data_IF_726935657750
#
_entry.id   IF_726935657750
#
_cell.length_a   1.000
_cell.length_b   1.000
_cell.length_c   1.000
_cell.angle_alpha   90.00
_cell.angle_beta   90.00
_cell.angle_gamma   90.00
#
_symmetry.space_group_name_H-M   'P 1'
#
loop_
_entity.id
_entity.type
_entity.pdbx_description
1 polymer ?
#
# COMPACT_ATOMS: atom_id res chain seq x y z
N UNK A 1 27.77 -20.73 -37.10
CA UNK A 1 27.79 -19.98 -35.61
C UNK A 1 26.41 -19.28 -35.23
N UNK A 2 25.63 -19.99 -34.37
CA UNK A 2 24.20 -20.07 -33.95
C UNK A 2 24.39 -18.72 -32.91
N UNK A 3 23.61 -17.47 -33.31
CA UNK A 3 23.62 -16.33 -32.27
C UNK A 3 22.95 -17.12 -31.40
N UNK A 4 23.77 -16.99 -30.16
CA UNK A 4 23.76 -16.74 -28.59
C UNK A 4 22.86 -16.17 -28.05
N UNK A 5 21.69 -16.04 -28.65
CA UNK A 5 20.63 -15.38 -27.63
C UNK A 5 20.72 -15.26 -26.33
N UNK A 6 21.04 -14.04 -25.79
CA UNK A 6 20.83 -13.94 -24.40
C UNK A 6 19.82 -14.47 -23.51
N UNK A 7 18.49 -14.52 -24.25
CA UNK A 7 17.13 -14.60 -23.48
C UNK A 7 17.33 -16.31 -23.79
N UNK A 8 18.02 -17.13 -25.23
CA UNK A 8 17.94 -18.50 -24.78
C UNK A 8 18.95 -18.66 -23.82
N UNK A 9 19.49 -18.06 -23.17
CA UNK A 9 20.49 -18.84 -21.95
C UNK A 9 19.83 -18.53 -20.83
N UNK A 10 19.01 -17.94 -20.55
CA UNK A 10 17.71 -17.50 -19.26
C UNK A 10 16.69 -18.45 -19.43
N UNK A 11 16.41 -18.68 -20.81
CA UNK A 11 15.17 -19.37 -20.50
C UNK A 11 15.41 -21.11 -20.69
N UNK A 12 16.44 -21.22 -20.94
CA UNK A 12 17.17 -23.14 -20.42
C UNK A 12 17.32 -23.34 -18.93
N UNK A 13 16.35 -24.18 -18.46
CA UNK A 13 15.60 -25.37 -17.48
C UNK A 13 16.12 -24.95 -16.04
N UNK A 14 17.10 -24.16 -16.22
CA UNK A 14 17.80 -24.26 -14.56
C UNK A 14 18.00 -22.67 -13.93
N UNK A 15 17.58 -22.13 -14.99
CA UNK A 15 17.80 -20.35 -15.24
C UNK A 15 16.81 -19.09 -15.01
N UNK A 16 15.60 -20.24 -14.75
CA UNK A 16 13.88 -19.88 -14.38
C UNK A 16 13.05 -20.61 -14.21
N UNK A 17 12.34 -20.00 -13.27
CA UNK A 17 11.19 -20.39 -12.20
C UNK A 17 10.04 -20.44 -12.95
N UNK A 18 9.30 -21.66 -13.16
CA UNK A 18 8.41 -21.49 -14.08
C UNK A 18 6.90 -21.50 -12.95
N UNK A 19 5.78 -20.10 -12.63
CA UNK A 19 5.28 -20.66 -11.87
C UNK A 19 4.01 -21.55 -11.80
N UNK A 20 4.25 -22.71 -11.75
CA UNK A 20 3.77 -24.19 -12.25
C UNK A 20 2.58 -24.75 -10.71
N UNK A 21 1.42 -24.98 -11.61
CA UNK A 21 0.50 -24.78 -10.90
C UNK A 21 0.16 -26.19 -9.95
N UNK A 22 0.75 -26.62 -9.70
CA UNK A 22 0.78 -27.15 -8.14
C UNK A 22 1.42 -27.39 -6.81
N UNK A 23 2.37 -26.24 -6.88
CA UNK A 23 3.14 -26.56 -5.69
C UNK A 23 3.69 -24.91 -5.15
N UNK A 24 3.30 -23.99 -6.34
CA UNK A 24 3.26 -22.35 -5.59
C UNK A 24 1.70 -22.17 -5.59
N UNK A 25 1.54 -21.97 -4.71
CA UNK A 25 1.17 -21.20 -3.84
C UNK A 25 0.94 -19.48 -4.70
N UNK A 26 1.74 -19.35 -5.93
CA UNK A 26 1.46 -17.69 -6.35
C UNK A 26 1.23 -18.57 -8.28
N UNK A 27 0.34 -18.53 -8.27
CA UNK A 27 -0.57 -19.08 -10.19
C UNK A 27 -0.46 -17.83 -10.71
N UNK A 28 -0.16 -16.56 -10.04
CA UNK A 28 -0.55 -15.66 -10.90
C UNK A 28 0.29 -14.42 -10.25
N UNK A 29 1.48 -13.66 -10.67
CA UNK A 29 2.08 -12.98 -10.54
C UNK A 29 1.46 -11.16 -10.26
N UNK A 30 0.26 -11.16 -11.09
CA UNK A 30 -0.58 -9.98 -10.51
C UNK A 30 -1.29 -10.00 -9.02
N UNK A 31 -1.35 -10.98 -8.22
CA UNK A 31 -1.31 -10.95 -6.99
C UNK A 31 -0.04 -10.72 -6.27
N UNK A 32 1.08 -10.90 -6.95
CA UNK A 32 2.89 -10.22 -6.21
C UNK A 32 2.47 -9.28 -6.34
N UNK A 33 2.19 -8.57 -7.71
CA UNK A 33 2.44 -6.95 -8.02
C UNK A 33 1.24 -6.35 -6.73
N UNK A 34 -0.52 -6.90 -6.25
CA UNK A 34 -1.24 -6.96 -5.49
C UNK A 34 -0.53 -6.32 -4.18
N UNK A 35 0.60 -7.22 -3.86
CA UNK A 35 0.81 -7.02 -2.36
C UNK A 35 2.12 -5.86 -2.50
N UNK A 36 3.13 -6.36 -3.87
CA UNK A 36 3.96 -4.97 -3.82
C UNK A 36 3.27 -3.79 -3.52
N UNK A 37 2.10 -3.62 -4.27
CA UNK A 37 1.51 -1.76 -4.16
C UNK A 37 1.00 -1.51 -3.17
N UNK A 38 0.55 -2.65 -2.21
CA UNK A 38 -0.47 -2.44 -1.15
C UNK A 38 0.87 -2.28 -0.07
N UNK A 39 2.02 -2.77 0.02
CA UNK A 39 3.08 -2.74 0.78
C UNK A 39 3.86 -1.30 0.21
N UNK A 40 4.17 -0.58 -0.69
CA UNK A 40 4.44 0.65 -0.84
C UNK A 40 3.49 1.67 -0.91
N UNK A 41 1.90 1.77 -0.67
CA UNK A 41 0.81 2.33 -0.61
C UNK A 41 1.22 2.55 0.97
N UNK A 42 1.22 1.29 1.68
CA UNK A 42 1.28 1.80 3.35
C UNK A 42 2.33 2.43 4.19
N UNK A 43 3.57 2.16 3.18
CA UNK A 43 5.07 2.44 3.37
C UNK A 43 4.82 3.88 3.39
N UNK A 44 3.88 4.94 2.47
CA UNK A 44 3.94 6.16 1.80
C UNK A 44 3.85 6.98 3.00
N UNK A 45 3.16 6.73 4.25
CA UNK A 45 2.92 7.45 5.32
C UNK A 45 4.26 7.70 5.95
N UNK A 46 4.86 6.65 6.16
CA UNK A 46 6.62 6.80 6.50
C UNK A 46 7.37 7.45 5.94
N UNK A 47 7.18 7.26 5.10
CA UNK A 47 7.88 8.25 3.88
C UNK A 47 8.51 9.93 3.95
N UNK A 48 6.88 10.41 4.43
CA UNK A 48 6.66 11.61 4.70
C UNK A 48 6.35 11.91 6.23
N UNK A 49 6.24 11.14 7.17
CA UNK A 49 6.04 11.56 8.87
C UNK A 49 6.85 12.78 9.04
N UNK A 50 8.23 12.69 8.94
CA UNK A 50 8.72 13.57 9.33
C UNK A 50 8.24 15.39 8.98
N UNK A 51 7.77 15.17 8.01
CA UNK A 51 7.31 16.30 7.23
C UNK A 51 5.81 16.80 7.74
N UNK A 52 4.85 15.57 8.56
CA UNK A 52 3.67 15.74 8.76
C UNK A 52 3.19 16.68 9.97
N UNK A 53 4.40 17.24 10.35
CA UNK A 53 4.21 17.69 12.48
C UNK A 53 3.53 18.62 12.36
N UNK A 54 2.64 18.45 13.12
CA UNK A 54 1.70 19.78 14.07
C UNK A 54 2.29 20.24 14.93
N UNK A 55 3.21 21.61 14.52
CA UNK A 55 3.83 22.14 15.82
C UNK A 55 2.92 22.46 16.96
N UNK A 56 2.88 22.89 18.07
CA UNK A 56 1.86 22.64 19.16
C UNK A 56 1.64 24.03 19.48
N UNK A 57 1.83 24.77 18.94
CA UNK A 57 1.26 26.65 18.92
C UNK A 57 0.60 27.14 18.04
N UNK A 58 -0.25 26.47 17.26
CA UNK A 58 -1.09 27.06 16.16
C UNK A 58 -2.07 26.23 15.72
N UNK A 59 -3.03 26.29 16.51
CA UNK A 59 -4.51 25.50 16.17
C UNK A 59 -4.86 26.20 14.95
N UNK A 60 -4.57 26.77 13.97
CA UNK A 60 -4.83 27.30 12.60
C UNK A 60 -4.24 26.57 11.68
N UNK A 61 -2.88 25.31 11.50
CA UNK A 61 -2.05 25.13 10.48
C UNK A 61 -2.68 23.59 10.12
N UNK A 62 -3.47 23.49 10.43
CA UNK A 62 -3.84 21.48 10.31
C UNK A 62 -4.30 21.29 8.61
N UNK A 63 -4.81 22.58 7.69
CA UNK A 63 -5.23 22.27 6.62
C UNK A 63 -3.93 22.89 5.64
N UNK A 64 -3.36 23.98 5.76
CA UNK A 64 -2.38 24.73 4.73
C UNK A 64 -1.18 23.64 4.51
N UNK A 65 -0.65 22.64 5.29
CA UNK A 65 0.63 22.47 5.20
C UNK A 65 0.49 20.89 4.20
N UNK A 66 -0.29 20.80 3.57
CA UNK A 66 -0.60 18.85 2.91
C UNK A 66 -0.21 19.11 1.32
N UNK A 67 -0.60 20.34 1.02
CA UNK A 67 -0.28 21.06 -0.11
C UNK A 67 1.29 21.77 -0.30
N UNK A 68 1.86 21.63 0.34
CA UNK A 68 3.16 22.63 0.45
C UNK A 68 4.27 21.10 0.82
N UNK A 69 3.69 20.01 1.23
CA UNK A 69 4.69 18.79 1.57
C UNK A 69 5.96 18.56 0.98
N UNK A 70 6.92 18.49 1.42
CA UNK A 70 8.23 17.90 0.96
C UNK A 70 8.13 16.87 0.80
N UNK A 71 8.61 15.93 -0.66
CA UNK A 71 8.57 14.66 -0.81
C UNK A 71 10.25 13.99 -0.75
N UNK A 72 10.80 13.18 -0.16
CA UNK A 72 11.76 12.71 -0.09
C UNK A 72 11.97 11.51 -1.26
N UNK A 73 13.28 10.78 -1.45
CA UNK A 73 13.18 9.86 -2.08
C UNK A 73 12.46 8.29 -1.94
N UNK A 74 11.85 8.34 -0.73
CA UNK A 74 11.48 6.97 -0.08
C UNK A 74 10.11 7.54 -0.43
N UNK A 75 9.53 8.60 -0.42
CA UNK A 75 8.15 8.73 -0.90
C UNK A 75 7.98 8.68 -2.86
N UNK A 76 8.72 8.68 -3.28
CA UNK A 76 8.71 9.09 -4.92
C UNK A 76 8.57 7.53 -5.44
N UNK A 77 9.49 7.11 -4.63
CA UNK A 77 9.58 5.10 -4.56
C UNK A 77 8.09 4.13 -4.23
N UNK A 78 7.75 4.99 -3.32
CA UNK A 78 6.44 3.96 -2.96
C UNK A 78 5.33 4.33 -3.61
N UNK A 79 5.48 5.93 -3.61
CA UNK A 79 4.37 6.33 -4.34
C UNK A 79 4.38 5.94 -6.14
N UNK A 80 5.51 5.83 -6.67
CA UNK A 80 5.80 5.24 -7.91
C UNK A 80 5.29 3.56 -8.18
N UNK A 81 5.74 3.16 -7.36
CA UNK A 81 5.70 1.79 -7.03
C UNK A 81 4.13 1.39 -6.96
N UNK A 82 3.34 2.04 -5.72
CA UNK A 82 1.91 1.76 -6.01
C UNK A 82 1.50 1.89 -7.26
N UNK A 83 1.55 3.13 -8.14
CA UNK A 83 0.64 3.62 -8.97
C UNK A 83 1.16 2.06 -10.19
N UNK A 84 2.63 1.69 -10.49
CA UNK A 84 2.67 0.40 -11.18
C UNK A 84 2.20 -0.48 -11.25
N UNK A 85 2.19 -1.03 -9.87
CA UNK A 85 1.91 -2.40 -9.37
C UNK A 85 0.66 -2.37 -8.98
N UNK A 86 -0.62 -1.50 -8.94
CA UNK A 86 -2.00 -1.48 -9.23
C UNK A 86 -2.15 -1.59 -10.66
N UNK A 87 -1.50 -0.93 -11.52
CA UNK A 87 -1.68 -1.38 -12.71
C UNK A 87 -1.38 -2.30 -13.39
N UNK A 88 -0.58 -3.16 -13.07
CA UNK A 88 0.57 -4.41 -13.63
C UNK A 88 -0.79 -5.11 -12.34
N UNK A 89 -1.16 -5.22 -11.92
CA UNK A 89 -1.97 -6.19 -11.04
C UNK A 89 -3.70 -6.19 -12.09
N UNK A 90 -4.04 -5.11 -12.40
CA UNK A 90 -5.48 -5.02 -12.77
C UNK A 90 -4.95 -5.55 -14.49
N UNK A 91 -3.83 -5.32 -14.95
CA UNK A 91 -3.81 -5.58 -16.67
C UNK A 91 -3.84 -7.23 -16.41
N UNK A 92 -2.98 -7.87 -15.28
CA UNK A 92 -2.87 -9.43 -15.81
C UNK A 92 -4.63 -9.43 -15.21
N UNK A 93 -5.18 -9.44 -14.12
CA UNK A 93 -6.26 -9.80 -13.94
C UNK A 93 -7.47 -9.67 -15.07
N UNK A 94 -7.66 -8.22 -15.51
CA UNK A 94 -8.02 -8.17 -17.14
C UNK A 94 -7.96 -9.33 -18.16
N UNK A 95 -6.60 -9.43 -18.25
CA UNK A 95 -6.02 -10.36 -19.44
C UNK A 95 -6.30 -12.09 -18.96
N UNK A 96 -6.45 -12.41 -17.81
CA UNK A 96 -7.08 -13.40 -17.52
C UNK A 96 -8.67 -13.88 -17.75
N UNK A 97 -9.16 -12.86 -17.69
CA UNK A 97 -10.56 -12.88 -18.35
C UNK A 97 -10.86 -12.87 -19.15
N UNK A 98 -10.24 -12.20 -20.17
CA UNK A 98 -10.43 -12.44 -21.38
C UNK A 98 -9.34 -13.74 -21.93
N UNK A 99 -8.65 -14.14 -21.33
CA UNK A 99 -7.74 -15.05 -22.55
C UNK A 99 -8.91 -16.11 -21.38
N UNK A 100 -9.14 -16.34 -20.45
CA UNK A 100 -10.44 -17.53 -20.59
C UNK A 100 -11.70 -17.80 -20.93
N UNK A 101 -11.97 -16.38 -21.58
CA UNK A 101 -12.99 -17.02 -22.67
C UNK A 101 -12.46 -17.08 -24.39
N UNK A 102 -11.67 -15.82 -24.55
CA UNK A 102 -10.65 -16.92 -25.51
C UNK A 102 -9.38 -16.66 -25.70
N UNK A 103 -8.53 -17.21 -25.69
CA UNK A 103 -7.28 -16.86 -25.42
C UNK A 103 -6.33 -15.85 -26.55
N UNK A 104 -6.90 -15.80 -27.93
CA UNK A 104 -6.97 -14.78 -29.21
C UNK A 104 -7.43 -13.30 -28.11
N UNK A 105 -8.08 -12.79 -27.26
CA UNK A 105 -8.36 -11.52 -26.70
C UNK A 105 -6.99 -11.28 -25.84
N UNK A 106 -6.64 -12.36 -25.72
CA UNK A 106 -5.50 -12.15 -24.46
C UNK A 106 -3.95 -11.53 -25.28
N UNK A 107 -4.03 -11.64 -26.65
CA UNK A 107 -2.52 -11.90 -27.25
C UNK A 107 -2.72 -11.17 -28.47
N UNK A 108 -1.32 -10.71 -29.32
CA UNK A 108 -1.36 -10.19 -30.39
C UNK A 108 -1.15 -11.58 -31.40
N UNK A 109 -2.31 -12.65 -31.94
CA UNK A 109 -2.17 -13.83 -32.24
C UNK A 109 -1.83 -13.53 -34.17
N UNK A 110 -2.43 -12.13 -34.27
CA UNK A 110 -2.57 -11.98 -35.33
C UNK A 110 -1.22 -11.69 -36.25
N UNK A 111 -0.08 -11.70 -35.39
CA UNK A 111 1.39 -11.69 -35.97
C UNK A 111 1.68 -12.61 -36.67
N UNK A 112 1.51 -14.13 -36.13
CA UNK A 112 1.58 -15.32 -36.92
C UNK A 112 0.61 -16.22 -36.86
N UNK A 113 0.11 -16.35 -38.37
CA UNK A 113 -0.48 -16.92 -39.36
C UNK A 113 -1.09 -18.49 -38.53
N UNK A 114 0.64 -19.20 -38.54
CA UNK A 114 -0.11 -20.71 -38.12
C UNK A 114 -0.87 -20.90 -36.73
N UNK A 115 -0.60 -20.04 -35.49
CA UNK A 115 -0.57 -19.80 -34.25
C UNK A 115 -2.22 -19.31 -34.64
N UNK A 116 -2.34 -18.11 -35.18
CA UNK A 116 -3.48 -17.75 -35.00
C UNK A 116 -4.67 -18.78 -35.72
N UNK A 117 -4.42 -19.34 -36.50
CA UNK A 117 -5.17 -20.29 -37.29
C UNK A 117 -5.26 -21.48 -36.65
N UNK A 118 -4.34 -22.43 -35.19
CA UNK A 118 -4.70 -22.92 -34.22
C UNK A 118 -5.93 -22.72 -33.55
N UNK A 119 -5.69 -21.44 -33.06
CA UNK A 119 -6.19 -20.92 -31.88
C UNK A 119 -8.10 -20.64 -32.33
N UNK A 120 -8.06 -20.17 -33.50
CA UNK A 120 -9.37 -19.88 -34.09
C UNK A 120 -10.16 -21.48 -34.86
N UNK A 121 -9.22 -22.67 -34.38
CA UNK A 121 -9.57 -23.85 -34.75
C UNK A 121 -10.12 -24.58 -32.81
N UNK A 122 -9.73 -23.99 -32.59
CA UNK A 122 -9.41 -24.71 -31.16
C UNK A 122 -8.51 -25.81 -30.79
N UNK A 123 -7.37 -25.70 -31.68
CA UNK A 123 -6.00 -26.32 -31.81
C UNK A 123 -5.14 -26.28 -30.33
N UNK A 124 -4.43 -27.05 -29.63
CA UNK A 124 -3.51 -26.96 -29.04
C UNK A 124 -2.31 -26.50 -29.75
N UNK A 125 -1.67 -25.32 -28.98
CA UNK A 125 -0.28 -24.44 -29.04
C UNK A 125 0.78 -25.36 -28.01
N UNK A 126 1.42 -25.44 -28.96
CA UNK A 126 2.77 -25.54 -27.63
C UNK A 126 3.31 -24.75 -26.86
N UNK A 127 4.08 -24.50 -25.75
CA UNK A 127 4.65 -23.78 -25.18
C UNK A 127 5.70 -22.84 -25.47
N UNK A 128 6.59 -23.18 -26.49
CA UNK A 128 7.24 -22.42 -27.26
C UNK A 128 6.68 -22.05 -28.61
N UNK A 129 5.27 -21.68 -28.77
CA UNK A 129 4.58 -21.45 -30.08
C UNK A 129 3.49 -20.42 -28.98
N UNK A 130 3.07 -20.35 -27.39
CA UNK A 130 2.83 -19.37 -27.17
C UNK A 130 3.60 -18.69 -26.49
N UNK A 131 4.69 -18.89 -26.30
CA UNK A 131 6.37 -17.58 -26.00
C UNK A 131 6.52 -16.70 -26.95
N UNK A 132 6.05 -17.40 -28.64
CA UNK A 132 6.05 -15.79 -29.87
C UNK A 132 4.68 -15.23 -29.84
N UNK A 133 3.81 -15.32 -29.05
CA UNK A 133 2.82 -14.39 -28.64
C UNK A 133 2.97 -13.13 -28.04
N UNK A 134 3.13 -12.05 -28.33
CA UNK A 134 3.21 -10.53 -27.60
C UNK A 134 1.76 -10.89 -27.11
N UNK A 135 1.38 -10.30 -25.57
CA UNK A 135 0.59 -9.73 -24.56
C UNK A 135 -0.28 -8.58 -25.13
N UNK A 136 -1.16 -8.32 -25.39
CA UNK A 136 -1.63 -6.95 -25.83
C UNK A 136 -1.30 -6.31 -24.70
N UNK A 137 -1.65 -4.91 -24.85
CA UNK A 137 -1.18 -3.58 -23.99
C UNK A 137 -2.40 -3.57 -22.68
N UNK A 138 -2.25 -3.38 -21.78
CA UNK A 138 -3.25 -2.38 -20.92
C UNK A 138 -4.30 -1.86 -21.54
N UNK A 139 -4.11 -0.79 -22.38
CA UNK A 139 -5.33 0.01 -22.68
C UNK A 139 -5.59 -0.57 -23.83
N UNK A 140 -5.14 -1.68 -24.30
CA UNK A 140 -6.02 -2.54 -25.37
C UNK A 140 -6.91 -3.28 -24.61
N UNK A 141 -6.23 -3.81 -23.64
CA UNK A 141 -7.20 -4.70 -22.68
C UNK A 141 -8.26 -4.11 -22.24
N UNK A 142 -8.46 -3.28 -21.54
CA UNK A 142 -9.64 -2.56 -21.40
C UNK A 142 -10.17 -2.17 -22.19
N UNK A 143 -9.97 -1.98 -23.29
CA UNK A 143 -11.02 -1.42 -24.57
C UNK A 143 -11.79 -2.80 -24.89
N UNK A 144 -11.09 -3.69 -24.70
CA UNK A 144 -11.30 -5.11 -25.41
C UNK A 144 -12.48 -5.95 -24.26
N UNK A 145 -11.97 -5.76 -23.02
CA UNK A 145 -13.14 -6.22 -21.34
C UNK A 145 -14.17 -5.56 -22.25
N UNK A 146 -14.27 -4.08 -21.42
CA UNK A 146 -15.17 -3.28 -22.01
C UNK A 146 -16.16 -3.14 -23.07
N UNK A 147 -15.52 -3.27 -24.10
CA UNK A 147 -16.76 -3.36 -25.23
C UNK A 147 -17.37 -5.05 -25.01
N UNK A 148 -16.82 -6.20 -24.96
CA UNK A 148 -17.24 -7.31 -24.69
C UNK A 148 -18.25 -7.34 -23.68
N UNK A 149 -18.34 -6.58 -22.40
CA UNK A 149 -18.85 -6.49 -21.20
C UNK A 149 -20.05 -5.50 -21.79
N UNK A 150 -19.64 -4.26 -22.47
CA UNK A 150 -21.19 -3.63 -22.69
C UNK A 150 -21.88 -4.32 -23.84
N UNK A 151 -21.47 -4.99 -24.51
CA UNK A 151 -22.58 -6.08 -25.57
C UNK A 151 -22.81 -7.25 -24.82
N UNK A 152 -22.88 -7.54 -23.51
CA UNK A 152 -23.22 -8.96 -23.05
C UNK A 152 -22.42 -10.25 -23.75
N UNK A 153 -21.26 -10.45 -24.17
CA UNK A 153 -20.69 -10.88 -24.77
C UNK A 153 -19.75 -12.10 -24.05
N UNK A 154 -19.67 -12.01 -22.81
CA UNK A 154 -18.31 -12.80 -21.88
C UNK A 154 -19.64 -13.48 -21.32
N UNK A 155 -18.45 -15.06 -21.38
CA UNK A 155 -19.87 -16.18 -20.88
C UNK A 155 -19.78 -16.35 -19.31
N UNK A 156 -19.63 -15.21 -18.64
CA UNK A 156 -20.06 -15.29 -17.51
C UNK A 156 -20.03 -13.98 -16.77
N UNK A 157 -21.18 -13.37 -17.41
CA UNK A 157 -21.24 -11.57 -17.29
C UNK A 157 -22.04 -11.71 -15.72
N UNK A 158 -22.72 -12.79 -15.08
CA UNK A 158 -22.94 -12.03 -13.70
C UNK A 158 -21.89 -11.81 -12.76
N UNK A 159 -20.97 -12.29 -12.84
CA UNK A 159 -19.23 -12.25 -12.33
C UNK A 159 -18.95 -10.71 -12.69
N UNK A 160 -19.33 -10.11 -13.51
CA UNK A 160 -18.49 -8.98 -13.48
C UNK A 160 -19.21 -7.64 -13.66
N UNK A 161 -20.70 -8.35 -13.71
CA UNK A 161 -21.86 -6.65 -13.79
C UNK A 161 -21.25 -5.77 -12.92
N UNK A 162 -20.12 -5.91 -11.72
CA UNK A 162 -19.96 -4.63 -10.96
C UNK A 162 -18.95 -3.54 -12.01
N UNK A 163 -18.06 -3.98 -13.43
CA UNK A 163 -18.17 -3.27 -13.63
C UNK A 163 -18.69 -2.20 -14.52
N UNK A 164 -19.64 -3.12 -15.08
CA UNK A 164 -20.74 -2.44 -15.77
C UNK A 164 -22.02 -1.38 -15.23
N UNK A 165 -22.18 -1.63 -14.03
CA UNK A 165 -23.38 -1.07 -13.94
C UNK A 165 -23.23 -0.09 -12.29
N UNK A 166 -22.06 -0.53 -11.78
CA UNK A 166 -21.80 -0.37 -9.90
C UNK A 166 -20.92 1.24 -10.10
N UNK A 167 -21.46 2.39 -9.55
CA UNK A 167 -20.35 3.29 -9.54
C UNK A 167 -19.47 3.43 -8.18
N UNK A 168 -18.25 3.62 -8.25
CA UNK A 168 -17.47 3.23 -6.86
C UNK A 168 -17.24 4.91 -6.54
N UNK A 169 -17.57 5.27 -5.88
CA UNK A 169 -18.03 6.43 -4.89
C UNK A 169 -18.08 7.19 -6.44
N UNK A 170 -19.06 7.33 -7.12
CA UNK A 170 -19.66 8.15 -8.20
C UNK A 170 -18.84 8.08 -9.67
N UNK A 171 -18.06 6.88 -9.37
CA UNK A 171 -17.19 6.98 -11.03
C UNK A 171 -16.96 5.17 -11.12
N UNK A 172 -17.35 5.42 -12.97
CA UNK A 172 -17.64 3.82 -13.14
C UNK A 172 -16.03 3.33 -13.40
N UNK A 173 -15.95 1.89 -12.76
CA UNK A 173 -14.85 1.04 -12.92
C UNK A 173 -14.08 1.36 -14.34
N UNK A 174 -14.48 1.48 -15.47
CA UNK A 174 -13.68 1.91 -16.44
C UNK A 174 -12.75 2.96 -16.07
N UNK A 175 -13.48 4.31 -16.05
CA UNK A 175 -12.77 5.55 -15.68
C UNK A 175 -11.40 5.78 -14.98
N UNK A 176 -11.93 4.61 -13.49
CA UNK A 176 -10.62 4.31 -12.62
C UNK A 176 -9.28 3.55 -13.38
N UNK A 177 -9.60 2.86 -14.43
CA UNK A 177 -8.83 1.64 -14.39
C UNK A 177 -7.83 2.71 -15.96
N UNK A 178 -8.63 3.20 -16.60
CA UNK A 178 -8.04 4.69 -17.46
C UNK A 178 -7.32 5.32 -17.00
N UNK A 179 -7.81 6.28 -15.92
CA UNK A 179 -6.94 7.31 -14.52
C UNK A 179 -5.80 6.15 -14.50
N UNK A 180 -5.59 4.87 -14.10
CA UNK A 180 -4.83 4.59 -13.15
C UNK A 180 -3.22 4.32 -14.32
N UNK A 181 -4.14 3.73 -15.64
CA UNK A 181 -3.03 3.98 -16.56
C UNK A 181 -2.61 4.65 -17.42
N UNK A 182 -3.13 5.90 -17.16
CA UNK A 182 -2.30 7.41 -17.66
C UNK A 182 -1.39 7.75 -16.49
N UNK A 183 -1.84 7.38 -15.02
CA UNK A 183 -0.83 7.95 -14.47
C UNK A 183 0.60 6.92 -14.48
N UNK A 184 -0.05 5.47 -14.61
CA UNK A 184 1.18 4.41 -15.20
C UNK A 184 2.17 4.98 -15.87
N UNK A 185 1.44 5.67 -17.30
CA UNK A 185 2.14 5.97 -18.34
C UNK A 185 3.26 7.25 -18.23
N UNK A 186 2.13 7.91 -17.70
CA UNK A 186 3.06 9.44 -17.01
C UNK A 186 4.20 9.24 -15.96
N UNK A 187 3.99 8.22 -14.95
CA UNK A 187 5.11 7.99 -14.22
C UNK A 187 6.31 7.22 -14.62
N UNK A 188 6.16 6.04 -15.24
CA UNK A 188 6.94 5.22 -15.95
C UNK A 188 7.31 5.44 -17.04
N UNK A 189 7.10 5.59 -18.33
CA UNK A 189 7.35 6.21 -19.38
C UNK A 189 8.09 7.69 -20.06
N UNK A 190 6.91 8.49 -18.76
CA UNK A 190 7.51 10.14 -18.95
C UNK A 190 8.46 10.67 -17.73
N UNK A 191 8.76 9.66 -16.71
CA UNK A 191 9.52 10.27 -15.85
C UNK A 191 9.24 11.02 -14.93
N UNK A 192 7.87 12.29 -14.72
CA UNK A 192 7.76 12.79 -14.32
C UNK A 192 6.43 13.52 -13.71
N UNK A 193 6.09 12.17 -13.50
CA UNK A 193 4.60 12.79 -12.21
C UNK A 193 5.09 11.41 -11.26
N UNK A 194 4.39 12.24 -10.48
CA UNK A 194 4.28 11.56 -9.07
C UNK A 194 3.18 12.20 -8.17
N UNK A 195 1.83 11.56 -8.17
CA UNK A 195 0.65 12.06 -6.70
C UNK A 195 1.70 12.40 -5.54
N UNK A 196 1.06 13.78 -5.27
CA UNK A 196 0.57 14.20 -3.83
C UNK A 196 0.13 13.20 -2.64
N UNK A 197 1.14 13.38 -1.91
CA UNK A 197 0.62 12.71 -0.48
C UNK A 197 -1.11 12.06 -0.46
N UNK A 198 -2.08 13.34 -0.23
CA UNK A 198 -3.34 13.12 -0.11
C UNK A 198 -4.04 13.20 -1.45
N UNK A 199 -3.37 13.44 -2.60
CA UNK A 199 -4.16 12.88 -3.84
C UNK A 199 -3.60 11.41 -4.37
N UNK A 200 -2.85 10.43 -3.74
CA UNK A 200 -2.64 9.24 -3.63
C UNK A 200 -3.54 8.83 -2.92
N UNK A 201 -3.68 9.21 -1.31
CA UNK A 201 -4.64 8.25 -0.43
C UNK A 201 -5.90 8.52 -0.86
N UNK A 202 -6.11 9.96 -1.22
CA UNK A 202 -8.01 9.99 -1.98
C UNK A 202 -7.75 8.68 -3.37
N UNK A 203 -7.04 8.73 -4.23
CA UNK A 203 -7.01 8.14 -5.26
C UNK A 203 -7.37 6.83 -4.99
N UNK A 204 -6.01 6.04 -4.31
CA UNK A 204 -5.90 4.73 -3.68
C UNK A 204 -7.09 3.99 -2.91
N UNK A 205 -7.28 5.16 -1.56
CA UNK A 205 -8.27 4.43 -0.93
C UNK A 205 -9.60 4.58 -1.41
N UNK A 206 -9.88 5.80 -1.79
CA UNK A 206 -11.27 6.31 -2.26
C UNK A 206 -11.78 5.26 -3.89
N UNK A 207 -10.97 5.00 -4.74
CA UNK A 207 -11.82 4.25 -6.06
C UNK A 207 -10.81 2.81 -6.24
N UNK A 208 -9.29 2.85 -5.56
CA UNK A 208 -8.43 1.29 -6.26
C UNK A 208 -9.07 0.32 -5.36
N UNK A 209 -8.86 0.43 -4.01
CA UNK A 209 -9.04 -0.32 -2.82
C UNK A 209 -10.38 -1.03 -3.08
N UNK A 210 -11.31 0.21 -3.05
CA UNK A 210 -12.73 -0.58 -3.24
C UNK A 210 -12.65 -1.49 -4.64
N UNK A 211 -12.22 -1.06 -5.78
CA UNK A 211 -12.31 -2.16 -7.01
C UNK A 211 -11.49 -3.20 -7.08
N UNK A 212 -10.27 -2.86 -5.99
CA UNK A 212 -9.60 -4.42 -5.60
C UNK A 212 -10.79 -5.77 -4.67
N UNK A 213 -11.19 -4.71 -3.55
CA UNK A 213 -12.04 -6.00 -2.89
C UNK A 213 -13.32 -6.23 -4.41
N UNK A 214 -13.68 -5.76 -4.78
CA UNK A 214 -14.59 -6.22 -5.50
C UNK A 214 -14.23 -7.11 -6.71
N UNK A 215 -13.07 -7.09 -7.48
CA UNK A 215 -12.62 -8.23 -7.80
C UNK A 215 -12.09 -9.20 -7.10
N UNK A 216 -11.58 -9.13 -5.80
CA UNK A 216 -11.03 -10.24 -4.76
C UNK A 216 -12.41 -11.18 -4.91
N UNK A 217 -13.64 -10.92 -4.44
CA UNK A 217 -14.70 -11.11 -4.49
C UNK A 217 -15.23 -12.31 -6.00
N UNK A 218 -14.93 -11.96 -6.66
CA UNK A 218 -14.44 -13.11 -8.10
C UNK A 218 -14.46 -14.41 -7.65
N UNK A 219 -15.46 -15.59 -7.43
CA UNK A 219 -14.73 -16.93 -7.16
C UNK A 219 -13.69 -17.36 -7.62
N UNK A 220 -12.98 -17.08 -8.78
CA UNK A 220 -12.21 -17.14 -9.32
C UNK A 220 -10.58 -16.44 -8.65
N UNK A 221 -11.08 -15.79 -7.45
CA UNK A 221 -9.97 -14.84 -7.02
C UNK A 221 -9.95 -14.89 -5.61
N UNK A 222 -11.48 -15.47 -5.04
CA UNK A 222 -11.63 -14.91 -3.44
C UNK A 222 -10.27 -15.85 -2.87
N UNK A 223 -10.10 -17.52 -3.30
CA UNK A 223 -8.67 -17.59 -2.36
C UNK A 223 -7.07 -16.94 -2.53
N UNK A 224 -7.21 -15.87 -3.18
CA UNK A 224 -6.09 -15.11 -2.73
C UNK A 224 -6.44 -14.02 -1.97
N UNK A 225 -7.47 -13.40 -1.60
CA UNK A 225 -8.06 -12.46 -0.97
C UNK A 225 -7.76 -12.88 0.73
N UNK A 226 -8.25 -14.22 1.05
CA UNK A 226 -7.42 -14.56 2.16
C UNK A 226 -5.79 -14.44 2.18
N UNK A 227 -5.10 -14.40 1.44
CA UNK A 227 -3.61 -14.78 1.38
C UNK A 227 -2.75 -13.68 1.47
N UNK A 228 -3.47 -12.72 0.48
CA UNK A 228 -2.40 -11.15 0.20
C UNK A 228 -3.46 -10.35 0.45
N UNK A 229 -4.97 -10.36 0.96
CA UNK A 229 -5.25 -8.74 1.55
C UNK A 229 -5.64 -9.45 3.14
N UNK A 230 -6.36 -10.32 3.01
CA UNK A 230 -7.04 -10.54 4.88
C UNK A 230 -5.91 -10.36 5.98
N UNK A 231 -6.07 -9.55 6.64
CA UNK A 231 -5.59 -9.82 8.17
C UNK A 231 -7.05 -11.18 8.71
N UNK A 232 -6.16 -12.34 8.38
CA UNK A 232 -6.76 -13.20 9.49
C UNK A 232 -6.02 -12.77 10.49
N UNK A 233 -7.03 -13.39 11.67
CA UNK A 233 -6.95 -13.10 13.24
C UNK A 233 -6.04 -13.70 13.78
N UNK A 234 -4.66 -14.31 12.71
CA UNK A 234 -4.34 -15.50 13.72
C UNK A 234 -2.84 -16.00 12.78
N UNK A 235 -2.06 -15.14 12.00
CA UNK A 235 -0.87 -15.95 11.73
C UNK A 235 0.41 -14.90 12.27
N UNK A 236 0.09 -14.64 13.19
CA UNK A 236 0.98 -13.98 14.29
C UNK A 236 0.57 -13.62 16.07
N UNK A 237 0.86 -14.65 16.95
CA UNK A 237 0.33 -14.68 18.38
C UNK A 237 0.22 -13.10 18.82
N UNK A 238 1.54 -12.33 18.10
CA UNK A 238 1.70 -11.21 19.05
C UNK A 238 0.57 -10.36 17.97
N UNK A 239 -0.45 -10.35 17.17
CA UNK A 239 -0.88 -9.09 16.51
C UNK A 239 -2.10 -9.04 17.36
N UNK A 240 -2.14 -8.94 18.56
CA UNK A 240 -3.96 -9.40 19.02
C UNK A 240 -4.92 -8.26 20.04
N UNK A 241 -4.58 -7.03 19.48
CA UNK A 241 -5.13 -6.20 20.21
C UNK A 241 -6.39 -5.39 19.45
N UNK A 242 -5.93 -4.83 18.15
CA UNK A 242 -7.16 -4.39 17.23
C UNK A 242 -7.62 -5.31 16.33
N UNK A 243 -7.70 -6.29 16.17
CA UNK A 243 -8.17 -7.38 15.04
C UNK A 243 -8.67 -6.32 14.24
N UNK A 244 -8.01 -5.91 13.44
CA UNK A 244 -8.35 -4.67 12.15
C UNK A 244 -8.15 -5.36 10.53
N UNK A 245 -9.18 -4.95 9.96
CA UNK A 245 -9.21 -4.92 8.83
C UNK A 245 -8.92 -3.77 8.29
N UNK A 246 -7.64 -3.33 8.41
CA UNK A 246 -6.85 -2.22 7.67
C UNK A 246 -7.34 -1.74 6.51
N UNK A 247 -7.64 -2.56 5.39
CA UNK A 247 -7.94 -2.31 3.88
C UNK A 247 -9.48 -2.03 3.96
N UNK A 248 -10.13 -2.78 4.64
CA UNK A 248 -11.89 -2.13 5.06
C UNK A 248 -11.78 -1.30 5.81
N UNK A 249 -10.73 -0.94 6.28
CA UNK A 249 -11.35 0.39 7.11
C UNK A 249 -10.82 1.41 6.69
N UNK A 250 -9.54 1.55 5.84
CA UNK A 250 -9.23 2.84 5.28
C UNK A 250 -10.39 2.73 3.82
N UNK A 251 -10.95 1.77 3.28
CA UNK A 251 -11.85 1.93 2.42
C UNK A 251 -13.22 2.75 2.99
N UNK A 252 -13.73 2.39 4.21
CA UNK A 252 -14.68 2.97 5.29
C UNK A 252 -14.53 4.65 5.62
N UNK A 253 -13.11 4.83 5.60
CA UNK A 253 -12.93 6.15 6.50
C UNK A 253 -13.02 6.82 4.56
N UNK A 254 -12.30 6.56 3.63
CA UNK A 254 -12.74 7.46 2.89
C UNK A 254 -13.96 7.39 1.75
N UNK A 255 -14.85 6.99 2.53
CA UNK A 255 -16.30 7.27 2.13
C UNK A 255 -17.05 8.22 2.51
N UNK A 256 -16.56 8.80 3.94
CA UNK A 256 -17.05 9.75 4.36
C UNK A 256 -16.60 11.06 4.14
N UNK A 257 -17.50 12.24 3.78
CA UNK A 257 -17.00 13.51 3.57
C UNK A 257 -16.06 14.13 3.62
N UNK A 258 -16.02 14.12 4.97
CA UNK A 258 -14.90 14.25 5.95
C UNK A 258 -14.19 13.46 6.36
N UNK A 259 -13.39 12.45 5.26
CA UNK A 259 -11.72 11.55 6.06
C UNK A 259 -11.10 12.02 6.73
N UNK A 260 -10.94 11.28 7.92
CA UNK A 260 -9.66 11.96 8.64
C UNK A 260 -8.29 11.23 7.99
N UNK A 261 -7.35 12.23 7.41
CA UNK A 261 -6.29 12.17 6.87
C UNK A 261 -5.16 10.97 8.48
N UNK A 262 -5.32 11.60 9.59
CA UNK A 262 -4.51 11.06 10.55
C UNK A 262 -5.00 9.70 11.01
N UNK A 263 -6.01 9.06 10.87
CA UNK A 263 -6.59 7.62 10.41
C UNK A 263 -6.32 7.28 9.54
N UNK A 264 -6.08 7.35 8.47
CA UNK A 264 -5.49 7.03 7.16
C UNK A 264 -4.00 6.92 7.32
N UNK A 265 -3.09 7.83 7.80
CA UNK A 265 -2.08 7.38 8.32
C UNK A 265 -1.47 6.08 9.18
N UNK A 266 -2.39 6.17 10.44
CA UNK A 266 -2.66 5.13 11.11
C UNK A 266 -2.81 3.94 10.88
N UNK A 267 -3.83 3.48 9.81
CA UNK A 267 -4.55 2.44 9.38
C UNK A 267 -3.21 1.92 8.46
N UNK A 268 -2.64 2.91 7.55
CA UNK A 268 -1.29 2.66 6.56
C UNK A 268 -0.08 1.84 7.22
N UNK A 269 -0.07 2.87 8.61
CA UNK A 269 1.36 2.38 9.20
C UNK A 269 1.23 0.89 10.05
N UNK A 270 -0.29 0.96 10.67
CA UNK A 270 -0.38 -0.38 10.97
C UNK A 270 -0.36 -1.89 9.57
N UNK A 271 -0.58 -1.59 8.32
CA UNK A 271 -0.96 -2.25 7.01
C UNK A 271 1.04 -2.46 6.80
N UNK A 272 1.77 -1.58 6.70
CA UNK A 272 3.28 -1.44 6.67
C UNK A 272 3.67 -2.61 7.22
N UNK A 273 3.56 -2.17 8.96
CA UNK A 273 4.18 -3.43 9.76
C UNK A 273 3.82 -4.55 10.00
N UNK A 274 2.33 -4.79 9.11
CA UNK A 274 2.10 -6.44 9.26
C UNK A 274 2.45 -7.29 8.14
N UNK A 275 3.20 -6.65 6.86
CA UNK A 275 3.92 -7.01 5.96
C UNK A 275 5.35 -6.86 6.37
N UNK A 276 5.90 -6.43 6.92
CA UNK A 276 7.03 -6.64 8.14
C UNK A 276 7.48 -7.49 8.65
N UNK A 277 6.45 -7.91 9.00
CA UNK A 277 6.11 -8.82 10.55
C UNK A 277 6.16 -10.51 9.69
N UNK A 278 5.46 -10.52 8.44
CA UNK A 278 4.78 -11.69 7.62
C UNK A 278 6.14 -11.98 7.01
N UNK A 279 7.19 -11.11 6.08
CA UNK A 279 8.14 -11.14 5.28
C UNK A 279 9.34 -11.85 6.65
N UNK A 280 9.69 -10.78 7.53
CA UNK A 280 10.50 -11.34 8.51
C UNK A 280 10.57 -12.52 9.22
N UNK A 281 9.42 -12.96 9.39
CA UNK A 281 9.59 -14.16 10.34
C UNK A 281 8.93 -14.03 11.68
N UNK A 282 8.47 -14.84 13.05
CA UNK A 282 8.87 -14.56 14.13
C UNK A 282 10.31 -14.36 14.47
N UNK A 283 10.49 -13.78 14.69
CA UNK A 283 12.01 -13.38 15.42
C UNK A 283 11.82 -13.09 16.60
N UNK A 284 12.70 -13.66 17.82
CA UNK A 284 12.79 -13.44 19.19
C UNK A 284 13.18 -12.28 19.47
N UNK A 285 12.64 -11.36 20.31
CA UNK A 285 13.03 -10.06 20.89
C UNK A 285 14.64 -10.56 21.49
N UNK A 286 15.46 -9.31 20.94
CA UNK A 286 16.88 -8.75 21.67
C UNK A 286 16.97 -7.89 22.56
N UNK A 287 16.24 -8.23 23.67
CA UNK A 287 16.97 -6.69 24.61
C UNK A 287 18.15 -6.14 24.42
N UNK A 288 19.18 -6.38 24.18
CA UNK A 288 19.88 -5.47 23.62
C UNK A 288 20.22 -4.43 22.86
N UNK A 289 18.79 -4.33 21.62
CA UNK A 289 18.67 -3.13 21.27
C UNK A 289 17.64 -2.11 21.41
N UNK A 290 17.02 -2.57 23.06
CA UNK A 290 16.84 -0.98 23.68
C UNK A 290 18.06 -0.36 24.85
N UNK A 291 19.48 -1.19 24.69
CA UNK A 291 19.77 -0.86 25.64
C UNK A 291 20.98 0.56 24.86
N UNK A 292 21.11 0.04 23.28
CA UNK A 292 21.78 0.41 22.51
C UNK A 292 21.20 1.96 21.91
N UNK A 293 19.41 2.04 21.80
CA UNK A 293 18.97 3.28 21.49
C UNK A 293 18.89 3.79 22.66
N UNK A 294 18.86 3.65 24.00
CA UNK A 294 18.89 4.54 25.32
C UNK A 294 20.53 5.36 25.02
N UNK A 295 21.70 4.85 24.41
CA UNK A 295 22.81 5.44 24.46
C UNK A 295 23.07 6.54 23.30
N UNK A 296 22.17 6.64 21.65
CA UNK A 296 22.70 7.44 20.85
C UNK A 296 21.46 8.62 20.68
N UNK A 297 20.56 8.86 21.28
CA UNK A 297 19.67 10.00 20.21
C UNK A 297 18.73 10.71 21.66
N UNK A 298 18.46 10.49 22.51
CA UNK A 298 17.70 11.38 23.49
C UNK A 298 17.03 10.60 24.49
N UNK A 299 16.52 11.01 25.60
CA UNK A 299 16.16 10.18 26.77
C UNK A 299 14.91 8.96 26.67
N UNK A 300 15.09 8.44 26.45
CA UNK A 300 13.18 6.95 26.40
C UNK A 300 13.61 6.93 27.76
N UNK A 301 12.48 7.51 28.10
CA UNK A 301 11.55 7.72 29.44
C UNK A 301 10.07 6.39 29.41
N UNK A 302 9.71 6.46 28.99
CA UNK A 302 8.80 5.07 28.68
C UNK A 302 8.91 4.13 27.58
N UNK A 303 8.06 2.87 27.98
CA UNK A 303 8.35 2.23 26.86
C UNK A 303 6.67 1.24 27.24
N UNK A 304 5.88 1.40 26.61
CA UNK A 304 4.32 1.15 26.38
C UNK A 304 4.44 0.22 25.44
N UNK A 305 2.67 -0.65 25.79
CA UNK A 305 2.50 -1.91 25.06
C UNK A 305 2.17 -1.32 23.40
N UNK A 306 3.06 -2.03 22.53
CA UNK A 306 2.99 -2.35 21.05
C UNK A 306 1.38 -1.99 20.59
N UNK A 307 0.20 -1.30 19.57
CA UNK A 307 -0.79 -1.80 19.53
C UNK A 307 -0.64 -2.93 18.49
N UNK A 308 0.09 -3.20 17.90
CA UNK A 308 0.50 -3.72 16.48
C UNK A 308 0.90 -5.22 16.97
N UNK A 309 1.67 -5.10 17.51
CA UNK A 309 2.45 -6.57 17.87
C UNK A 309 2.37 -7.10 19.23
N UNK A 310 1.80 -6.18 20.24
CA UNK A 310 1.65 -6.40 21.70
C UNK A 310 2.20 -6.86 22.60
N UNK A 311 3.28 -6.26 22.41
CA UNK A 311 4.77 -6.32 23.32
C UNK A 311 5.20 -5.02 24.14
N UNK A 312 5.51 -4.90 25.02
CA UNK A 312 5.79 -3.73 25.91
C UNK A 312 7.40 -3.44 25.57
N UNK A 313 7.20 -2.20 24.17
CA UNK A 313 8.45 -1.96 23.16
C UNK A 313 8.13 -1.05 22.61
N UNK A 314 7.17 -0.28 22.76
CA UNK A 314 7.16 0.91 21.82
C UNK A 314 7.52 2.09 23.10
N UNK A 315 8.73 2.54 22.33
CA UNK A 315 9.59 3.74 22.72
C UNK A 315 8.86 4.93 22.35
N UNK A 316 8.19 6.10 23.47
CA UNK A 316 8.05 7.00 23.15
C UNK A 316 9.19 7.91 23.30
N UNK A 317 9.31 9.07 22.14
CA UNK A 317 10.34 10.06 22.49
C UNK A 317 10.22 11.35 22.88
N UNK A 318 10.70 11.88 23.38
CA UNK A 318 10.46 13.37 23.76
C UNK A 318 11.54 14.43 23.12
N UNK A 319 11.16 15.45 22.86
CA UNK A 319 11.92 16.65 22.33
C UNK A 319 11.56 17.68 23.06
N UNK A 320 12.88 18.72 22.98
CA UNK A 320 13.01 19.95 23.79
C UNK A 320 12.90 20.95 23.12
N UNK A 321 11.89 21.87 23.70
CA UNK A 321 11.92 22.98 23.00
C UNK A 321 12.09 23.87 24.17
N UNK A 322 13.60 24.73 23.79
CA UNK A 322 13.97 25.99 24.85
C UNK A 322 12.92 27.02 24.52
N UNK A 323 12.34 27.68 25.17
CA UNK A 323 11.29 28.99 25.16
C UNK A 323 12.36 29.94 25.59
N UNK A 324 12.78 30.79 24.71
CA UNK A 324 13.36 31.83 25.03
C UNK A 324 12.46 33.43 25.72
N UNK A 325 11.95 33.38 26.82
CA UNK A 325 11.23 34.43 26.90
C UNK A 325 12.11 35.34 26.79
N UNK A 326 11.41 36.73 25.87
CA UNK A 326 11.83 37.80 25.68
C UNK A 326 11.15 38.76 26.47
N UNK A 327 11.54 39.47 27.19
CA UNK A 327 11.28 40.61 28.42
C UNK A 327 10.89 39.92 29.80
N UNK A 328 12.06 39.64 30.19
CA UNK A 328 11.81 39.59 32.03
C UNK A 328 13.08 40.66 32.19
N UNK A 329 12.79 41.92 33.62
CA UNK A 329 13.53 42.57 33.72
C UNK A 329 14.14 42.40 35.17
N UNK A 330 15.47 42.22 35.18
CA UNK A 330 16.43 41.46 36.49
C UNK A 330 16.53 40.38 37.14
N UNK A 331 17.20 39.41 36.75
CA UNK A 331 18.03 38.21 37.54
C UNK A 331 17.09 37.18 37.88
N UNK A 332 18.28 35.80 37.35
CA UNK A 332 18.02 34.67 37.16
C UNK A 332 16.63 34.17 36.59
N UNK A 333 17.14 33.74 35.44
CA UNK A 333 15.95 33.19 34.24
C UNK A 333 15.98 31.72 34.30
N UNK A 334 14.81 31.26 34.89
CA UNK A 334 14.17 30.19 34.22
C UNK A 334 14.28 29.51 33.34
N UNK A 335 14.97 29.33 31.92
CA UNK A 335 14.83 28.77 31.17
C UNK A 335 13.44 27.69 31.34
N UNK A 336 12.50 28.05 30.48
CA UNK A 336 11.52 26.91 30.25
C UNK A 336 11.65 25.86 29.64
N UNK A 337 11.97 24.49 30.04
CA UNK A 337 12.40 23.22 28.89
C UNK A 337 11.49 23.00 28.83
N UNK A 338 10.01 23.23 27.95
CA UNK A 338 8.68 22.23 27.72
C UNK A 338 9.53 20.67 26.87
N UNK A 339 9.19 20.01 27.65
CA UNK A 339 9.40 18.57 26.66
C UNK A 339 8.08 17.71 26.96
N UNK A 340 7.91 17.62 25.05
CA UNK A 340 7.30 17.25 24.08
C UNK A 340 7.00 15.72 23.70
N UNK A 341 6.03 14.99 23.77
CA UNK A 341 6.29 13.54 22.88
C UNK A 341 6.24 14.06 21.46
N UNK A 342 7.76 13.40 20.83
CA UNK A 342 7.77 14.01 19.42
C UNK A 342 7.33 12.60 18.48
N UNK A 343 7.46 11.23 18.45
CA UNK A 343 7.32 10.47 17.88
C UNK A 343 7.32 8.69 18.99
N UNK A 344 6.24 8.16 18.25
CA UNK A 344 6.48 6.55 19.22
C UNK A 344 7.10 5.70 17.89
N UNK A 345 8.29 4.42 18.67
CA UNK A 345 8.28 3.85 17.76
C UNK A 345 8.38 2.44 18.36
N UNK A 346 8.24 1.32 17.60
CA UNK A 346 8.01 -0.17 18.11
C UNK A 346 9.27 -0.75 17.89
N UNK A 347 10.20 -1.11 18.46
CA UNK A 347 11.64 -1.60 18.25
C UNK A 347 11.22 -3.07 17.55
N UNK A 348 10.13 -3.78 17.93
CA UNK A 348 10.01 -5.14 17.37
C UNK A 348 9.40 -5.46 15.95
N UNK A 349 8.58 -4.58 15.49
CA UNK A 349 7.88 -4.50 14.72
C UNK A 349 7.79 -3.02 13.83
N UNK A 350 8.82 -2.54 14.30
CA UNK A 350 8.84 -1.30 13.73
C UNK A 350 7.97 -0.43 13.26
N UNK A 351 6.83 -0.20 14.13
CA UNK A 351 5.60 0.54 13.76
C UNK A 351 6.14 2.22 14.22
N UNK A 352 5.53 3.15 13.68
CA UNK A 352 6.30 4.46 14.11
C UNK A 352 5.05 5.67 13.92
N UNK A 353 4.51 5.97 14.46
CA UNK A 353 3.90 7.36 14.34
C UNK A 353 4.30 8.81 15.16
N UNK A 354 3.92 9.56 14.59
CA UNK A 354 4.28 11.23 15.24
C UNK A 354 2.80 11.55 15.75
N UNK A 355 2.51 12.83 15.92
CA UNK A 355 1.22 13.75 16.16
C UNK A 355 0.58 14.27 14.95
N UNK A 356 0.50 13.99 14.23
CA UNK A 356 -0.01 14.36 12.59
C UNK A 356 -1.10 12.96 13.16
N UNK A 357 -1.02 12.28 14.36
CA UNK A 357 -1.79 10.67 14.10
C UNK A 357 -2.35 11.18 15.50
N UNK A 358 -3.49 11.23 15.89
CA UNK A 358 -3.97 11.71 17.03
C UNK A 358 -3.98 10.33 17.99
N UNK A 359 -4.92 10.42 19.10
CA UNK A 359 -4.80 9.11 20.22
C UNK A 359 -5.92 8.53 19.38
N UNK A 360 -5.77 7.16 19.52
CA UNK A 360 -6.42 5.93 19.09
C UNK A 360 -7.82 6.19 19.14
N UNK A 361 -8.61 7.20 20.60
CA UNK A 361 -9.68 7.11 21.35
C UNK A 361 -10.37 7.92 20.43
N UNK A 362 -9.74 8.86 19.64
CA UNK A 362 -10.43 9.89 18.74
C UNK A 362 -11.09 9.32 17.57
N UNK A 363 -9.84 8.14 17.15
CA UNK A 363 -10.83 6.94 15.73
C UNK A 363 -11.85 5.92 16.26
N UNK A 364 -12.24 5.92 17.65
CA UNK A 364 -12.65 5.21 18.17
C UNK A 364 -12.45 3.65 18.51
N UNK A 365 -11.23 3.70 18.61
CA UNK A 365 -10.24 2.17 19.10
C UNK A 365 -9.52 2.52 21.18
N UNK A 366 -10.28 1.56 21.81
CA UNK A 366 -9.58 1.46 23.09
C UNK A 366 -8.49 1.26 23.14
N UNK A 367 -7.44 1.98 22.98
CA UNK A 367 -6.51 1.82 23.31
C UNK A 367 -5.40 2.95 23.84
N UNK A 368 -4.40 2.79 25.00
CA UNK A 368 -3.83 3.59 25.84
C UNK A 368 -3.43 4.88 24.87
N UNK A 369 -3.13 6.07 25.68
CA UNK A 369 -2.98 7.58 24.45
C UNK A 369 -1.38 7.42 24.43
N UNK A 370 -1.25 7.89 22.90
CA UNK A 370 0.53 7.92 22.33
C UNK A 370 0.70 8.84 23.27
N UNK A 371 -0.09 10.48 22.91
CA UNK A 371 -0.24 11.56 23.13
C UNK A 371 -0.67 12.27 24.62
N UNK A 372 0.61 12.47 25.50
CA UNK A 372 -0.05 13.02 26.83
C UNK A 372 0.18 14.73 26.87
N UNK A 373 -1.13 15.39 27.11
CA UNK A 373 -1.05 16.31 27.43
C UNK A 373 -0.42 16.83 28.68
N UNK A 374 1.05 16.90 28.48
CA UNK A 374 1.18 17.75 29.32
C UNK A 374 2.04 18.94 29.21
N UNK A 375 1.40 20.08 29.77
CA UNK A 375 2.05 21.69 30.25
C UNK A 375 2.54 20.81 32.11
N UNK A 376 4.16 20.88 31.28
CA UNK A 376 5.24 20.64 32.08
C UNK A 376 5.74 22.11 32.95
N UNK A 377 5.35 22.63 34.15
CA UNK A 377 6.05 23.45 34.60
C UNK A 377 7.24 23.04 35.77
N UNK A 378 8.04 22.98 35.48
CA UNK A 378 9.40 22.62 36.34
C UNK A 378 9.21 24.16 37.26
N UNK A 379 9.33 23.81 38.25
CA UNK A 379 9.15 25.04 39.24
C UNK A 379 10.40 24.01 40.06
N UNK A 380 11.82 24.84 39.49
CA UNK A 380 12.92 25.17 40.52
C UNK A 380 12.55 26.10 41.85
#
# INVERSE_FOLDING_TARGET
MGKNNLANQYMNGQKHVFFKEEKSDLKHIGFLSLKIALKSYFSTYLAVKDNLITHPNSYSFILNDLENLEYNNKYYEASSETIIHFQHFFELVIKDILGKESPLLAVKANTNSIIFHKLINKEEITSDEADKLYSIEFSEAIKCFFELLENDRLKCMSKYNFFKDEKINGVKARDILETLNLFRNRTWHKGMFILKYNALDEFVGKYILPLVKKILGISDYSKYAEKYMFYKEASCSYMNIMNLNVFDKIVEENKLSNSNSGKIAFLKEVGRTFYYLKDRGENNYKYDSIINEQGENGLIIDIKKCPVCGLNTLIHRYDYMEEEEYDVPYGVDPKRISKYESDVKCINCTFQLNKYVENLKSYGYSFEDFWDSYDIFDEE
#
